data_IF_713880640985
#
_entry.id   IF_713880640985
#
_cell.length_a   1.000
_cell.length_b   1.000
_cell.length_c   1.000
_cell.angle_alpha   90.00
_cell.angle_beta   90.00
_cell.angle_gamma   90.00
#
_symmetry.space_group_name_H-M   'P 1'
#
loop_
_entity.id
_entity.type
_entity.pdbx_description
1 polymer ?
#
# COMPACT_ATOMS: atom_id res chain seq x y z
N UNK A 1 21.24 15.81 12.00
CA UNK A 1 21.03 15.07 11.03
C UNK A 1 21.70 15.28 9.62
N UNK A 2 22.75 14.00 9.11
CA UNK A 2 23.30 14.30 8.01
C UNK A 2 22.57 14.68 6.17
N UNK A 3 22.22 15.82 5.81
CA UNK A 3 21.99 15.73 4.25
C UNK A 3 22.05 15.01 4.29
N UNK A 4 21.03 13.96 3.11
CA UNK A 4 21.14 13.02 2.38
C UNK A 4 20.95 13.62 0.92
N UNK A 5 22.47 14.07 0.33
CA UNK A 5 22.34 14.70 -1.28
C UNK A 5 22.26 13.27 -2.46
N UNK A 6 21.27 13.18 -3.12
CA UNK A 6 21.28 12.50 -3.85
C UNK A 6 22.38 12.49 -5.18
N UNK A 7 22.41 11.09 -5.11
CA UNK A 7 23.50 10.40 -6.28
C UNK A 7 22.90 11.50 -8.08
N UNK A 8 23.50 12.49 -8.81
CA UNK A 8 23.78 12.99 -10.10
C UNK A 8 23.29 11.65 -11.10
N UNK A 9 23.83 10.41 -10.71
CA UNK A 9 23.50 9.45 -11.93
C UNK A 9 22.28 8.36 -11.23
N UNK A 10 21.52 8.83 -10.40
CA UNK A 10 20.62 7.82 -9.51
C UNK A 10 19.15 8.10 -10.84
N UNK A 11 19.05 6.65 -11.51
CA UNK A 11 18.06 6.66 -12.36
C UNK A 11 17.13 7.26 -11.66
N UNK A 12 16.10 8.36 -11.67
CA UNK A 12 15.55 8.83 -11.22
C UNK A 12 13.87 7.81 -11.71
N UNK A 13 14.12 7.07 -11.76
CA UNK A 13 12.44 6.39 -12.01
C UNK A 13 11.58 6.65 -10.58
N UNK A 14 11.12 7.49 -10.72
CA UNK A 14 9.79 7.79 -9.48
C UNK A 14 9.28 6.83 -9.55
N UNK A 15 8.76 6.41 -7.94
CA UNK A 15 7.94 5.14 -8.41
C UNK A 15 6.54 5.58 -8.84
N UNK A 16 6.25 4.67 -9.72
CA UNK A 16 4.83 5.00 -10.40
C UNK A 16 4.10 4.32 -9.45
N UNK A 17 2.80 5.36 -9.23
CA UNK A 17 1.44 4.96 -8.26
C UNK A 17 0.74 4.28 -9.43
N UNK A 18 0.54 2.86 -8.48
CA UNK A 18 -0.28 2.01 -9.99
C UNK A 18 -1.87 2.18 -9.08
N UNK A 19 -2.16 2.14 -7.66
CA UNK A 19 -3.07 2.12 -7.20
C UNK A 19 -3.25 2.71 -5.79
N UNK A 20 -4.34 3.04 -4.96
CA UNK A 20 -4.64 3.84 -3.88
C UNK A 20 -5.17 3.01 -3.29
N UNK A 21 -5.27 2.33 -1.81
CA UNK A 21 -6.20 1.22 -1.46
C UNK A 21 -6.62 2.60 -0.22
N UNK A 22 -8.29 2.76 -0.91
CA UNK A 22 -9.33 3.49 0.51
C UNK A 22 -10.48 2.76 1.08
N UNK A 23 -10.26 2.77 2.65
CA UNK A 23 -11.41 2.70 3.60
C UNK A 23 -12.86 2.80 2.68
N UNK A 24 -13.13 0.94 2.96
CA UNK A 24 -14.78 1.46 3.04
C UNK A 24 -15.71 1.66 3.38
N UNK A 25 -15.03 2.56 4.52
CA UNK A 25 -16.09 3.38 5.52
C UNK A 25 -15.82 4.94 5.62
N UNK A 26 -16.30 5.75 5.89
CA UNK A 26 -15.80 7.06 5.93
C UNK A 26 -15.23 7.27 6.90
N UNK A 27 -14.94 8.64 7.15
CA UNK A 27 -13.73 8.74 8.02
C UNK A 27 -13.96 8.80 9.86
N UNK A 28 -15.35 8.81 10.12
CA UNK A 28 -15.96 9.03 11.32
C UNK A 28 -15.52 8.77 12.61
N UNK A 29 -14.44 7.61 12.12
CA UNK A 29 -14.19 6.93 13.14
C UNK A 29 -12.28 6.91 13.12
N UNK A 30 -11.50 7.66 12.23
CA UNK A 30 -9.79 7.51 12.00
C UNK A 30 -9.35 8.13 12.94
N UNK A 31 -9.91 9.07 13.44
CA UNK A 31 -9.22 9.27 15.10
C UNK A 31 -9.15 8.24 16.05
N UNK A 32 -9.16 7.46 16.15
CA UNK A 32 -9.41 6.30 17.12
C UNK A 32 -8.14 5.61 16.67
N UNK A 33 -6.99 5.78 17.48
CA UNK A 33 -5.47 5.14 17.67
C UNK A 33 -5.47 3.31 17.98
N UNK A 34 -6.58 3.10 17.59
CA UNK A 34 -6.44 1.47 17.93
C UNK A 34 -6.96 0.93 16.30
N UNK A 35 -7.36 1.47 15.52
CA UNK A 35 -7.80 1.19 13.83
C UNK A 35 -6.71 0.62 13.08
N UNK A 36 -5.50 0.98 13.68
CA UNK A 36 -4.16 1.41 12.44
C UNK A 36 -3.28 0.60 11.86
N UNK A 37 -2.99 -0.39 12.36
CA UNK A 37 -1.66 -1.49 12.26
C UNK A 37 -2.33 -1.89 10.71
N UNK A 38 -1.96 -1.65 9.89
CA UNK A 38 -1.75 -1.57 8.41
C UNK A 38 -0.66 -2.98 8.12
N UNK A 39 -0.96 -3.69 7.41
CA UNK A 39 0.36 -4.50 7.06
C UNK A 39 -0.46 -5.13 5.81
N UNK A 40 0.68 -5.71 4.83
CA UNK A 40 0.92 -6.04 3.79
C UNK A 40 1.17 -7.19 3.22
N UNK A 41 0.90 -8.16 2.41
CA UNK A 41 1.96 -9.30 2.46
C UNK A 41 1.56 -9.74 0.95
N UNK A 42 2.26 -10.64 0.21
CA UNK A 42 1.83 -11.11 -1.15
C UNK A 42 1.89 -12.98 -0.70
N UNK A 43 1.51 -13.59 -1.83
CA UNK A 43 1.73 -15.14 -1.74
C UNK A 43 2.44 -15.31 -2.19
N UNK A 44 3.19 -16.50 -2.22
CA UNK A 44 4.88 -16.68 -2.40
C UNK A 44 4.36 -17.40 -3.88
N UNK A 45 3.54 -17.70 -4.65
CA UNK A 45 3.31 -17.76 -5.83
C UNK A 45 2.72 -16.31 -6.49
N UNK A 46 3.46 -14.97 -5.77
CA UNK A 46 2.11 -13.84 -6.83
C UNK A 46 1.30 -13.72 -6.91
N UNK A 47 0.29 -14.83 -7.31
CA UNK A 47 -0.75 -14.50 -7.38
C UNK A 47 -2.00 -13.74 -6.39
N UNK A 48 -1.45 -13.11 -5.44
CA UNK A 48 -2.59 -12.56 -4.69
C UNK A 48 -1.55 -11.27 -3.55
N UNK A 49 -2.34 -10.54 -3.41
CA UNK A 49 -1.88 -9.52 -2.42
C UNK A 49 -2.95 -9.13 -1.35
N UNK A 50 -1.90 -9.52 0.30
CA UNK A 50 -2.65 -9.00 1.10
C UNK A 50 -2.88 -7.46 1.84
N UNK A 51 -3.96 -7.17 2.35
CA UNK A 51 -4.00 -5.61 2.80
C UNK A 51 -4.93 -5.78 3.95
N UNK A 52 -4.25 -5.21 5.47
CA UNK A 52 -5.26 -5.03 6.33
C UNK A 52 -5.64 -3.91 6.16
N UNK A 53 -6.62 -3.69 7.19
CA UNK A 53 -7.08 -2.22 7.33
C UNK A 53 -7.97 -2.36 8.94
N UNK A 54 -8.14 -1.47 9.45
CA UNK A 54 -9.16 -1.53 10.46
C UNK A 54 -9.86 -2.51 10.76
N UNK A 55 -10.27 -2.71 11.94
CA UNK A 55 -11.54 -3.57 12.59
C UNK A 55 -11.44 -4.63 11.78
N UNK A 56 -10.12 -5.37 12.00
CA UNK A 56 -9.51 -6.55 11.62
C UNK A 56 -10.10 -7.34 10.31
N UNK A 57 -9.64 -6.08 9.61
CA UNK A 57 -10.46 -6.25 7.81
C UNK A 57 -8.94 -6.93 7.19
N UNK A 58 -9.35 -7.58 6.54
CA UNK A 58 -8.13 -8.57 5.71
C UNK A 58 -8.86 -8.10 4.39
N UNK A 59 -8.19 -7.44 3.15
CA UNK A 59 -8.41 -7.51 1.76
C UNK A 59 -8.05 -8.79 1.24
N UNK A 60 -7.97 -9.96 0.09
CA UNK A 60 -7.16 -10.62 -0.81
C UNK A 60 -7.32 -9.72 -2.08
N UNK A 61 -6.66 -8.99 -2.77
CA UNK A 61 -6.84 -8.81 -4.56
C UNK A 61 -5.95 -9.66 -5.08
N UNK A 62 -6.40 -10.20 -6.57
CA UNK A 62 -5.72 -10.62 -7.10
C UNK A 62 -4.21 -9.50 -7.73
N UNK A 63 -3.41 -10.37 -7.79
CA UNK A 63 -2.00 -9.83 -7.83
C UNK A 63 -0.85 -10.29 -9.39
N UNK A 64 -0.55 -9.61 -10.04
CA UNK A 64 -0.83 -8.34 -10.72
C UNK A 64 -1.60 -7.54 -10.86
N UNK A 65 -2.26 -6.44 -10.77
CA UNK A 65 -3.06 -5.93 -11.12
C UNK A 65 -2.89 -5.43 -12.82
N UNK A 66 -3.82 -6.20 -13.37
CA UNK A 66 -4.24 -6.12 -15.26
C UNK A 66 -4.20 -4.67 -15.33
N UNK A 67 -3.00 -4.08 -16.05
CA UNK A 67 -3.18 -2.87 -16.76
C UNK A 67 -4.82 -2.80 -17.68
N UNK A 68 -5.34 -1.65 -17.36
CA UNK A 68 -6.41 -1.08 -17.91
C UNK A 68 -5.62 -1.04 -19.47
N UNK A 69 -6.26 -1.59 -20.29
CA UNK A 69 -5.32 -1.27 -22.19
C UNK A 69 -6.63 -0.34 -22.32
#
# INVERSE_FOLDING_TARGET
>A
MKSFEPDPNENKELPLLLAELKPGRPHQFDWKSSCETWSVAFSPDGSWFAWSQGHCIVKLIPWPLEEQL
#
